data_IF_263192254142
#
_entry.id   IF_263192254142
#
_cell.length_a   1.000
_cell.length_b   1.000
_cell.length_c   1.000
_cell.angle_alpha   90.00
_cell.angle_beta   90.00
_cell.angle_gamma   90.00
#
_symmetry.space_group_name_H-M   'P 1'
#
loop_
_entity.id
_entity.type
_entity.pdbx_description
1 polymer ?
#
# COMPACT_ATOMS: atom_id res chain seq x y z
N UNK A 1 -14.07 -2.15 -6.06
CA UNK A 1 -13.79 -1.27 -4.60
C UNK A 1 -13.44 -1.86 -3.38
N UNK A 2 -12.53 -2.02 -3.21
CA UNK A 2 -11.71 -2.72 -2.21
C UNK A 2 -11.68 -1.62 -1.02
N UNK A 3 -10.81 -3.22 0.31
CA UNK A 3 -11.19 -2.07 1.45
C UNK A 3 -9.43 -0.85 1.32
N UNK A 4 -8.79 -1.27 0.90
CA UNK A 4 -7.43 -0.78 0.19
C UNK A 4 -7.60 0.96 -0.26
N UNK A 5 -8.68 0.45 -1.57
CA UNK A 5 -9.08 2.03 -1.89
C UNK A 5 -9.96 2.92 -1.50
N UNK A 6 -10.43 2.91 -0.06
CA UNK A 6 -11.08 3.49 0.86
C UNK A 6 -10.25 3.87 1.47
N UNK A 7 -8.92 3.37 1.84
CA UNK A 7 -7.77 3.81 3.30
C UNK A 7 -6.92 4.66 1.94
N UNK A 8 -6.72 4.52 0.88
CA UNK A 8 -5.74 5.17 0.59
C UNK A 8 -6.56 6.36 -0.31
N UNK A 9 -8.30 6.44 -0.45
CA UNK A 9 -8.95 7.99 -0.77
C UNK A 9 -8.74 8.61 0.96
N UNK A 10 -8.91 7.74 1.84
CA UNK A 10 -9.14 8.52 3.50
C UNK A 10 -7.86 9.55 3.50
N UNK A 11 -6.29 8.54 3.36
CA UNK A 11 -5.14 9.00 3.38
C UNK A 11 -5.02 10.42 2.23
N UNK A 12 -5.38 10.31 1.11
CA UNK A 12 -5.19 11.49 0.06
C UNK A 12 -6.18 12.75 0.75
N UNK A 13 -7.29 12.35 1.32
CA UNK A 13 -8.02 13.66 1.84
C UNK A 13 -7.32 13.85 2.85
N UNK A 14 -7.11 13.65 4.09
CA UNK A 14 -6.38 13.92 4.66
C UNK A 14 -5.18 14.37 4.94
N UNK A 15 -3.94 13.67 4.25
CA UNK A 15 -2.89 13.88 4.50
C UNK A 15 -2.14 15.90 3.94
N UNK A 16 -2.90 16.33 3.61
CA UNK A 16 -2.58 17.63 4.09
C UNK A 16 -3.19 18.40 5.26
N UNK A 17 -3.54 17.69 6.49
CA UNK A 17 -3.96 18.68 7.34
C UNK A 17 -2.56 18.72 8.40
N UNK A 18 -2.13 20.14 8.35
CA UNK A 18 -1.36 19.97 9.37
C UNK A 18 -1.07 19.18 10.29
N UNK A 19 0.37 18.68 11.24
CA UNK A 19 0.55 18.00 12.64
C UNK A 19 -0.04 16.95 12.41
N UNK A 20 -0.99 16.42 11.49
CA UNK A 20 -1.80 15.11 11.26
C UNK A 20 -0.95 14.00 10.85
N UNK A 21 -0.79 12.96 11.82
CA UNK A 21 -0.05 11.93 11.61
C UNK A 21 -1.09 10.88 11.09
N UNK A 22 -0.80 10.05 10.25
CA UNK A 22 -1.82 9.12 9.74
C UNK A 22 -1.06 7.52 9.61
N UNK A 23 -1.78 6.94 10.69
CA UNK A 23 -1.14 5.13 10.63
C UNK A 23 -1.86 4.36 9.85
N UNK A 24 -1.10 3.65 9.07
CA UNK A 24 -2.16 2.55 8.11
C UNK A 24 -2.12 1.63 8.80
N UNK A 25 -3.06 0.38 9.49
CA UNK A 25 -2.66 -0.42 10.24
C UNK A 25 -2.92 -1.77 8.67
N UNK A 26 -2.21 -2.53 8.24
CA UNK A 26 -2.65 -3.50 7.88
C UNK A 26 -1.92 -4.85 7.14
N UNK A 27 -1.83 -5.96 7.25
CA UNK A 27 -1.28 -7.09 6.91
C UNK A 27 -0.64 -6.96 5.32
N UNK A 28 -1.20 -5.96 4.37
CA UNK A 28 -1.24 -5.76 2.98
C UNK A 28 -0.13 -4.64 2.99
N UNK A 29 1.29 -5.26 1.88
CA UNK A 29 1.95 -4.11 1.47
C UNK A 29 1.87 -3.09 0.56
N UNK A 30 0.44 -3.45 -0.08
CA UNK A 30 0.17 -2.34 -1.13
C UNK A 30 -0.07 -0.69 -0.44
N UNK A 31 -0.47 -0.88 0.73
CA UNK A 31 -0.54 0.54 1.44
C UNK A 31 1.40 1.35 1.76
N UNK A 32 2.20 0.68 1.45
CA UNK A 32 3.24 1.13 1.18
C UNK A 32 3.32 2.42 -0.18
N UNK A 33 2.67 1.85 -0.80
CA UNK A 33 2.32 3.38 -1.88
C UNK A 33 2.20 4.31 -1.27
N UNK A 34 1.56 4.58 -0.32
CA UNK A 34 1.01 5.53 0.63
C UNK A 34 1.92 6.33 1.63
N UNK A 35 2.84 5.86 1.99
CA UNK A 35 3.67 6.20 3.20
C UNK A 35 4.67 7.55 2.49
N UNK A 36 5.05 8.27 3.35
CA UNK A 36 5.55 9.94 3.36
C UNK A 36 5.95 10.41 4.20
N UNK A 37 7.44 10.36 4.22
CA UNK A 37 8.19 10.87 5.49
C UNK A 37 7.40 10.21 6.58
N UNK A 38 7.51 10.82 7.72
CA UNK A 38 7.10 9.89 8.84
C UNK A 38 6.04 10.74 9.55
N UNK A 39 5.19 11.15 8.35
CA UNK A 39 3.79 11.48 8.31
C UNK A 39 2.84 10.55 8.48
N UNK A 40 3.24 9.61 7.32
CA UNK A 40 2.16 8.75 6.58
C UNK A 40 2.83 7.64 7.20
N UNK A 41 2.88 6.61 7.44
CA UNK A 41 3.44 5.33 7.72
C UNK A 41 2.13 4.14 7.91
N UNK A 42 2.77 3.05 7.16
CA UNK A 42 2.38 1.84 6.96
C UNK A 42 2.96 0.93 8.37
N UNK A 43 1.79 0.04 9.17
CA UNK A 43 2.35 -0.61 10.24
C UNK A 43 1.82 -2.05 9.60
N UNK A 44 2.70 -3.10 9.73
CA UNK A 44 2.23 -4.43 9.44
C UNK A 44 2.40 -5.36 10.37
N UNK A 45 1.84 -6.41 10.64
CA UNK A 45 2.38 -7.26 11.22
C UNK A 45 3.32 -8.71 10.92
N UNK A 46 4.45 -8.62 11.92
CA UNK A 46 5.70 -9.30 11.36
C UNK A 46 5.50 -11.11 11.66
N UNK A 47 4.94 -11.39 12.98
CA UNK A 47 4.67 -12.42 13.62
C UNK A 47 3.75 -12.37 14.56
N UNK A 48 2.56 -12.91 14.11
CA UNK A 48 1.51 -12.86 15.18
C UNK A 48 0.94 -11.42 15.03
N UNK A 49 0.01 -10.93 16.38
CA UNK A 49 -0.13 -9.77 15.99
C UNK A 49 0.21 -8.68 17.43
N UNK A 50 1.40 -9.45 18.01
CA UNK A 50 2.01 -8.44 18.68
C UNK A 50 3.12 -7.98 18.06
N UNK A 51 4.27 -8.51 17.49
CA UNK A 51 5.56 -7.94 16.38
C UNK A 51 5.22 -7.25 15.15
N UNK A 52 4.79 -5.91 15.40
CA UNK A 52 4.69 -4.89 14.45
C UNK A 52 5.91 -4.45 13.66
N UNK A 53 6.23 -4.10 12.49
CA UNK A 53 6.63 -2.95 11.80
C UNK A 53 6.43 -1.82 10.99
N UNK A 54 7.23 -0.78 11.63
CA UNK A 54 6.36 0.18 10.84
C UNK A 54 7.42 0.79 9.69
N UNK A 55 6.81 0.93 8.80
CA UNK A 55 7.14 1.45 6.97
C UNK A 55 6.89 2.85 7.24
N UNK A 56 7.86 3.48 7.50
CA UNK A 56 7.99 4.98 6.75
C UNK A 56 8.71 5.23 5.18
N UNK A 57 8.65 6.44 5.08
CA UNK A 57 9.59 6.67 3.33
C UNK A 57 10.57 5.71 3.59
N UNK A 58 11.63 6.04 4.41
CA UNK A 58 13.19 5.72 4.44
C UNK A 58 13.01 4.00 4.56
N UNK A 59 12.25 3.42 5.08
CA UNK A 59 11.92 1.91 5.33
C UNK A 59 11.68 1.19 4.01
N UNK A 60 11.04 2.14 3.18
CA UNK A 60 10.44 1.41 2.04
C UNK A 60 11.61 1.57 0.96
N UNK A 61 11.84 2.10 1.28
CA UNK A 61 13.73 2.77 0.20
C UNK A 61 14.24 1.33 0.62
N UNK A 62 14.49 0.93 1.98
CA UNK A 62 15.39 -0.22 2.47
C UNK A 62 14.84 -1.55 1.76
N UNK A 63 13.82 -1.66 2.27
CA UNK A 63 12.83 -2.73 1.65
C UNK A 63 12.93 -3.17 -0.08
N UNK A 64 12.54 -1.92 -0.77
CA UNK A 64 12.85 -1.80 -2.32
C UNK A 64 14.57 -1.76 -2.78
N UNK A 65 15.23 -1.38 -1.88
CA UNK A 65 16.67 -1.39 -2.91
C UNK A 65 16.73 0.27 -2.80
N UNK A 66 16.22 0.95 -2.67
CA UNK A 66 16.53 2.52 -2.74
C UNK A 66 15.19 3.15 -4.08
N UNK A 67 14.00 2.44 -3.94
CA UNK A 67 12.85 3.24 -4.52
C UNK A 67 12.42 3.58 -3.96
N UNK A 68 11.29 4.82 -4.54
CA UNK A 68 10.02 5.59 -3.60
C UNK A 68 8.92 4.88 -3.90
N UNK A 69 7.95 4.92 -2.31
CA UNK A 69 6.78 4.70 -2.32
C UNK A 69 5.85 4.63 -3.65
N UNK A 70 5.73 5.92 -4.57
CA UNK A 70 5.60 5.91 -6.03
C UNK A 70 5.72 4.87 -6.70
N UNK A 71 7.20 4.60 -7.29
CA UNK A 71 7.28 3.65 -7.60
C UNK A 71 7.22 2.32 -7.87
N UNK A 72 6.49 2.20 -6.24
CA UNK A 72 6.33 0.53 -6.05
C UNK A 72 5.34 0.45 -7.42
N UNK A 73 4.59 0.74 -7.65
CA UNK A 73 3.42 -0.14 -8.69
C UNK A 73 4.42 -0.11 -10.49
N UNK A 74 5.70 0.93 -10.31
CA UNK A 74 6.01 1.06 -11.50
C UNK A 74 7.30 -0.70 -11.77
N UNK A 75 7.23 -0.76 -10.70
CA UNK A 75 8.45 -1.44 -10.16
C UNK A 75 7.36 -2.99 -10.33
N UNK A 76 6.09 -3.36 -9.47
CA UNK A 76 4.92 -4.36 -9.78
C UNK A 76 5.09 -4.40 -11.08
N UNK A 77 4.42 -3.52 -11.94
CA UNK A 77 4.21 -3.45 -13.57
C UNK A 77 5.10 -4.19 -14.10
N UNK A 78 6.57 -4.44 -13.56
CA UNK A 78 7.81 -5.09 -14.56
C UNK A 78 7.85 -6.39 -13.85
N UNK A 79 7.57 -6.57 -12.81
CA UNK A 79 7.93 -7.96 -12.25
C UNK A 79 6.69 -8.86 -11.66
N UNK A 80 5.52 -8.22 -11.94
CA UNK A 80 4.30 -8.83 -11.73
C UNK A 80 4.18 -8.71 -9.78
N UNK A 81 3.25 -8.88 -9.64
CA UNK A 81 2.68 -9.77 -8.01
C UNK A 81 1.91 -11.08 -8.05
N UNK A 82 2.53 -12.29 -7.49
CA UNK A 82 2.00 -13.07 -7.23
C UNK A 82 0.63 -13.28 -6.47
N UNK A 83 0.53 -12.67 -6.14
CA UNK A 83 -0.46 -12.54 -4.28
C UNK A 83 -1.73 -12.07 -4.97
N UNK A 84 -1.32 -11.21 -5.88
CA UNK A 84 -2.98 -11.02 -6.48
C UNK A 84 -2.91 -11.13 -8.12
N UNK A 85 -2.27 -12.01 -9.13
CA UNK A 85 -2.32 -12.65 -9.75
C UNK A 85 -1.56 -12.14 -10.71
N UNK A 86 -1.07 -10.78 -10.71
CA UNK A 86 -1.01 -9.79 -11.89
C UNK A 86 1.09 -10.08 -12.26
N UNK A 87 0.69 -10.80 -13.76
CA UNK A 87 1.94 -11.46 -14.45
C UNK A 87 3.26 -10.41 -14.65
N UNK A 88 3.07 -9.34 -15.24
CA UNK A 88 3.93 -8.62 -15.10
C UNK A 88 5.15 -8.70 -16.46
N UNK A 89 6.50 -8.57 -16.27
CA UNK A 89 7.33 -8.85 -17.86
C UNK A 89 7.72 -10.48 -17.59
N UNK A 90 7.43 -11.30 -18.56
CA UNK A 90 7.98 -12.55 -18.46
C UNK A 90 9.68 -12.38 -18.93
N UNK A 91 10.42 -13.19 -17.68
CA UNK A 91 11.74 -12.74 -17.60
C UNK A 91 12.55 -11.74 -17.33
N UNK A 92 11.62 -10.48 -16.44
CA UNK A 92 12.27 -9.25 -15.92
C UNK A 92 11.61 -9.81 -14.65
N UNK A 93 12.84 -9.55 -13.74
CA UNK A 93 12.90 -9.86 -12.23
C UNK A 93 13.56 -8.69 -11.67
N UNK A 94 13.10 -8.59 -9.93
CA UNK A 94 13.78 -7.64 -9.13
C UNK A 94 14.88 -6.81 -8.92
N UNK A 95 16.44 -7.85 -9.92
CA UNK A 95 17.54 -7.81 -10.51
C UNK A 95 17.33 -6.35 -11.77
N UNK A 96 16.53 -6.50 -12.76
CA UNK A 96 16.31 -5.67 -13.37
C UNK A 96 15.17 -4.78 -13.45
N UNK A 97 14.29 -4.58 -13.02
CA UNK A 97 13.36 -3.86 -12.91
C UNK A 97 13.91 -2.74 -11.95
N UNK A 98 14.43 -3.01 -10.82
CA UNK A 98 14.90 -1.92 -9.51
C UNK A 98 16.37 -0.80 -10.58
N UNK A 99 17.17 -1.03 -11.04
CA UNK A 99 17.99 0.05 -11.78
C UNK A 99 17.18 0.47 -13.15
N UNK A 100 16.32 0.04 -13.53
CA UNK A 100 15.26 0.48 -14.58
C UNK A 100 14.45 1.35 -14.06
N UNK A 101 13.67 1.46 -13.09
CA UNK A 101 12.88 2.03 -12.11
C UNK A 101 14.01 3.33 -11.47
N UNK A 102 14.83 3.08 -10.92
CA UNK A 102 15.90 4.08 -10.75
C UNK A 102 15.96 5.12 -11.68
N UNK A 103 16.84 4.64 -12.76
CA UNK A 103 16.67 5.41 -13.60
C UNK A 103 16.07 5.91 -14.64
N UNK A 104 15.27 5.55 -14.77
CA UNK A 104 13.83 6.62 -15.98
C UNK A 104 12.64 6.77 -14.78
N UNK A 105 12.74 6.90 -13.74
CA UNK A 105 12.00 7.08 -12.43
C UNK A 105 10.54 6.54 -12.88
N UNK A 106 10.19 6.07 -13.77
CA UNK A 106 8.50 5.05 -14.01
C UNK A 106 8.95 4.38 -15.18
N UNK A 107 7.84 3.46 -15.47
CA UNK A 107 7.47 2.42 -16.98
C UNK A 107 7.71 2.89 -17.91
N UNK A 108 6.51 4.04 -17.88
CA UNK A 108 6.43 5.27 -18.84
C UNK A 108 7.52 6.06 -19.88
N UNK A 109 8.34 6.81 -18.93
CA UNK A 109 10.13 6.66 -18.85
C UNK A 109 10.58 6.18 -19.48
N UNK A 110 10.75 4.69 -19.48
CA UNK A 110 11.61 3.84 -19.67
C UNK A 110 11.24 3.78 -21.28
N UNK A 111 9.50 3.13 -21.47
CA UNK A 111 9.33 3.04 -22.68
C UNK A 111 9.53 4.01 -23.80
N UNK A 112 9.72 5.49 -23.44
CA UNK A 112 9.85 6.44 -24.03
C UNK A 112 11.31 6.94 -24.60
N UNK A 113 12.23 6.43 -23.48
CA UNK A 113 13.44 7.32 -23.30
C UNK A 113 14.50 5.63 -23.18
N UNK A 114 13.75 5.00 -22.96
CA UNK A 114 14.95 3.62 -22.94
C UNK A 114 15.41 2.23 -24.33
N UNK A 115 15.39 3.26 -25.49
CA UNK A 115 15.77 2.68 -26.63
C UNK A 115 17.26 2.19 -26.63
N UNK A 116 17.95 2.33 -25.68
CA UNK A 116 19.60 1.75 -25.52
C UNK A 116 20.01 0.70 -24.62
N UNK A 117 19.10 0.74 -23.27
CA UNK A 117 18.87 -0.67 -22.93
C UNK A 117 18.61 -1.96 -23.61
N UNK A 118 19.60 -2.66 -22.83
CA UNK A 118 19.26 -4.05 -23.57
C UNK A 118 17.59 -4.65 -23.37
N UNK A 119 17.07 -4.24 -22.82
CA UNK A 119 15.77 -4.90 -21.99
C UNK A 119 14.97 -4.35 -22.92
N UNK A 120 14.75 -2.92 -23.40
CA UNK A 120 13.95 -2.75 -24.47
C UNK A 120 12.84 -2.85 -25.30
N UNK A 121 13.51 -3.65 -26.24
CA UNK A 121 12.81 -4.69 -27.05
C UNK A 121 12.03 -5.97 -26.20
N UNK A 122 12.69 -6.36 -25.22
CA UNK A 122 11.80 -7.21 -24.61
C UNK A 122 10.26 -6.51 -23.50
N UNK A 123 10.62 -5.45 -22.78
CA UNK A 123 9.71 -4.58 -22.25
C UNK A 123 8.22 -3.54 -23.37
N UNK A 124 9.27 -3.73 -24.16
CA UNK A 124 8.48 -2.80 -25.43
C UNK A 124 7.66 -3.95 -26.07
N UNK A 125 7.60 -4.91 -26.33
CA UNK A 125 7.17 -6.52 -26.81
C UNK A 125 6.00 -6.83 -26.11
N UNK A 126 6.20 -6.54 -24.12
CA UNK A 126 5.23 -6.89 -23.63
C UNK A 126 4.37 -5.37 -22.63
N UNK A 127 4.82 -4.20 -23.69
CA UNK A 127 3.79 -2.79 -23.25
C UNK A 127 2.83 -2.78 -22.63
N UNK A 128 1.88 -3.28 -23.10
CA UNK A 128 0.69 -2.94 -22.82
C UNK A 128 0.13 -4.51 -21.27
N UNK A 129 0.72 -5.37 -21.40
CA UNK A 129 1.26 -6.00 -20.16
C UNK A 129 1.23 -5.37 -18.94
N UNK A 130 2.78 -4.77 -19.17
CA UNK A 130 3.65 -4.12 -18.34
C UNK A 130 2.39 -2.87 -17.84
N UNK A 131 1.87 -2.27 -18.42
CA UNK A 131 1.29 -0.71 -18.55
C UNK A 131 -0.19 -1.48 -17.44
N UNK A 132 -0.96 -2.69 -18.04
CA UNK A 132 -2.04 -3.05 -16.99
C UNK A 132 -1.27 -3.80 -15.73
N UNK A 133 -0.48 -4.51 -15.50
CA UNK A 133 0.45 -4.97 -14.56
C UNK A 133 0.51 -3.98 -13.48
N UNK A 134 1.07 -2.64 -13.57
CA UNK A 134 1.17 -1.34 -13.26
C UNK A 134 -0.55 -0.74 -12.71
N UNK A 135 -1.17 -0.59 -13.25
CA UNK A 135 -2.61 -0.25 -13.08
C UNK A 135 -2.98 -0.74 -12.12
N UNK A 136 -3.03 -2.41 -12.41
CA UNK A 136 -3.81 -3.18 -11.30
C UNK A 136 -2.70 -2.94 -9.85
N UNK A 137 -1.69 -3.11 -9.99
CA UNK A 137 -0.95 -3.03 -8.87
C UNK A 137 -0.91 -1.57 -8.10
N UNK A 138 -1.56 -0.48 -8.92
CA UNK A 138 -1.75 0.92 -8.50
C UNK A 138 -2.88 1.14 -7.40
N UNK A 139 -2.81 1.64 -6.13
CA UNK A 139 -3.65 1.90 -5.37
C UNK A 139 -4.55 2.74 -5.53
N UNK A 140 -5.59 2.56 -5.51
CA UNK A 140 -6.85 3.63 -5.87
C UNK A 140 -6.54 4.88 -4.78
N UNK A 141 -7.07 5.98 -4.94
CA UNK A 141 -6.76 7.15 -4.04
C UNK A 141 -8.28 7.82 -4.32
N UNK A 142 -9.22 7.42 -5.15
CA UNK A 142 -10.22 8.16 -5.64
C UNK A 142 -11.50 7.22 -5.27
N UNK A 143 -11.90 6.74 -4.30
CA UNK A 143 -13.15 6.08 -3.83
C UNK A 143 -14.27 7.07 -3.39
N UNK A 144 -14.92 6.57 -3.52
CA UNK A 144 -16.43 7.29 -3.01
C UNK A 144 -16.18 7.45 -1.43
N UNK A 145 -15.83 8.11 -0.87
CA UNK A 145 -15.52 8.37 0.85
C UNK A 145 -16.11 9.34 1.62
N UNK A 146 -17.50 9.35 1.85
CA UNK A 146 -18.12 10.23 2.63
C UNK A 146 -17.70 10.46 3.92
N UNK A 147 -16.50 10.76 3.90
CA UNK A 147 -16.15 11.56 5.50
C UNK A 147 -15.38 12.81 4.74
N UNK A 148 -15.96 13.81 5.86
CA UNK A 148 -15.66 15.10 5.21
C UNK A 148 -14.84 15.55 6.32
N UNK A 149 -14.67 14.96 7.58
CA UNK A 149 -14.15 16.05 8.80
C UNK A 149 -13.46 15.17 9.57
N UNK A 150 -12.54 14.99 10.27
CA UNK A 150 -12.07 14.02 11.10
C UNK A 150 -12.55 13.80 12.32
N UNK A 151 -13.11 14.55 13.01
CA UNK A 151 -14.44 14.96 13.67
C UNK A 151 -15.56 13.68 13.74
N UNK A 152 -15.82 13.31 12.28
CA UNK A 152 -17.29 12.54 12.04
C UNK A 152 -16.00 11.16 12.70
N UNK A 153 -14.74 10.85 12.74
CA UNK A 153 -14.19 9.63 12.47
C UNK A 153 -13.94 9.88 14.20
N UNK A 154 -14.06 10.42 15.15
CA UNK A 154 -13.64 10.26 16.20
C UNK A 154 -14.53 9.13 17.20
N UNK A 155 -13.05 8.33 17.61
CA UNK A 155 -13.61 7.31 18.59
C UNK A 155 -14.81 7.46 19.46
N UNK A 156 -15.87 7.32 19.52
CA UNK A 156 -16.78 6.93 20.67
C UNK A 156 -16.54 6.35 21.65
N UNK A 157 -17.24 6.64 22.90
CA UNK A 157 -17.35 5.23 23.92
C UNK A 157 -18.26 4.48 23.40
N UNK A 158 -17.78 3.33 23.74
CA UNK A 158 -18.73 2.15 22.89
C UNK A 158 -19.26 1.97 24.34
N UNK A 159 -21.01 1.30 24.54
CA UNK A 159 -22.37 1.19 25.73
C UNK A 159 -21.51 -0.20 25.96
N UNK A 160 -20.38 0.08 27.45
CA UNK A 160 -20.26 -0.95 27.83
C UNK A 160 -21.03 -2.56 28.02
N UNK A 161 -22.13 -2.26 28.64
CA UNK A 161 -23.21 -3.43 29.15
C UNK A 161 -23.70 -3.82 27.86
N UNK A 162 -24.34 -2.99 26.44
CA UNK A 162 -24.04 -4.05 25.49
C UNK A 162 -23.15 -4.55 24.91
N UNK A 163 -21.96 -4.11 24.92
CA UNK A 163 -20.94 -5.58 24.39
C UNK A 163 -20.39 -6.31 25.15
N UNK A 164 -20.65 -5.96 26.55
CA UNK A 164 -20.77 -7.39 26.97
C UNK A 164 -21.64 -8.56 26.90
N UNK A 165 -22.58 -8.05 26.84
CA UNK A 165 -24.09 -8.81 26.57
C UNK A 165 -23.46 -9.80 25.11
N UNK A 166 -23.09 -9.24 24.17
CA UNK A 166 -22.62 -9.61 22.74
C UNK A 166 -21.83 -10.36 22.72
N UNK A 167 -20.74 -9.83 23.68
CA UNK A 167 -19.69 -11.16 24.14
C UNK A 167 -20.19 -12.44 24.67
N UNK A 168 -20.80 -12.06 25.98
CA UNK A 168 -21.00 -13.23 26.27
C UNK A 168 -22.01 -14.17 25.59
N UNK A 169 -22.89 -13.74 24.57
CA UNK A 169 -23.64 -14.97 23.82
C UNK A 169 -22.41 -15.57 22.99
N UNK A 170 -21.35 -14.80 22.28
CA UNK A 170 -20.35 -15.58 21.38
C UNK A 170 -19.35 -16.20 22.60
N UNK A 171 -19.34 -16.23 23.94
CA UNK A 171 -18.49 -16.84 24.97
C UNK A 171 -17.05 -16.19 24.80
N UNK A 172 -16.78 -15.00 24.25
CA UNK A 172 -15.58 -14.07 24.49
C UNK A 172 -15.43 -13.73 25.92
N UNK A 173 -15.12 -14.97 26.93
CA UNK A 173 -14.80 -14.56 28.22
C UNK A 173 -13.57 -13.61 28.39
N UNK A 174 -12.48 -13.41 27.45
CA UNK A 174 -11.17 -13.27 27.63
C UNK A 174 -11.12 -11.39 27.15
N UNK A 175 -12.20 -11.31 26.33
CA UNK A 175 -12.73 -9.94 25.70
C UNK A 175 -13.16 -9.07 26.64
N UNK A 176 -14.35 -9.66 27.32
CA UNK A 176 -14.80 -9.39 28.52
C UNK A 176 -14.50 -8.59 29.54
N UNK A 177 -13.41 -9.35 29.86
CA UNK A 177 -12.29 -9.57 31.37
C UNK A 177 -11.74 -8.20 30.43
N UNK A 178 -11.31 -7.66 29.57
CA UNK A 178 -10.15 -6.96 28.92
C UNK A 178 -11.32 -5.17 28.69
N UNK A 179 -12.39 -5.02 28.77
CA UNK A 179 -13.37 -4.30 28.21
C UNK A 179 -14.12 -3.80 30.35
N UNK A 180 -14.10 -4.79 31.01
CA UNK A 180 -14.32 -4.26 32.28
C UNK A 180 -13.40 -3.14 33.05
#
# INVERSE_FOLDING_TARGET
>A
LEADDLIGTAVENFKKIPDLKIVILTGDLDSLQLVKDDKIVSETFKKGISDTIIYNEEAVKQRYQGLAPNQISDFKGLVGDPSDNIPGVPGIGPKTAIPLIKEYKSLENFLENGQLDKNYLKITKFKEQALLSKNLAQLKCDAPLDVRDLSELKRESLPKENLISYFEKLGFKSLISRIQ
#
